data_IF_468943128193
#
_entry.id   IF_468943128193
#
_cell.length_a   1.000
_cell.length_b   1.000
_cell.length_c   1.000
_cell.angle_alpha   90.00
_cell.angle_beta   90.00
_cell.angle_gamma   90.00
#
_symmetry.space_group_name_H-M   'P 1'
#
loop_
_entity.id
_entity.type
_entity.pdbx_description
1 polymer ?
#
# COMPACT_ATOMS: atom_id res chain seq x y z
N UNK A 1 28.04 7.67 14.33
CA UNK A 1 26.15 7.80 15.77
C UNK A 1 25.79 6.18 15.32
N UNK A 2 25.58 5.33 16.60
CA UNK A 2 25.76 3.87 16.58
C UNK A 2 24.63 3.32 16.93
N UNK A 3 23.69 2.34 15.82
CA UNK A 3 22.25 2.34 15.83
C UNK A 3 21.94 1.39 17.26
N UNK A 4 20.95 1.99 17.99
CA UNK A 4 20.62 1.40 19.58
C UNK A 4 20.64 0.03 19.19
N UNK A 5 20.33 -0.71 18.23
CA UNK A 5 19.59 -2.26 17.78
C UNK A 5 20.99 -2.80 17.92
N UNK A 6 22.06 -2.27 17.51
CA UNK A 6 23.12 -3.34 17.36
C UNK A 6 23.80 -3.09 18.73
N UNK A 7 23.85 -4.80 19.18
CA UNK A 7 24.06 -5.64 20.26
C UNK A 7 25.88 -5.78 20.56
N UNK A 8 26.55 -5.38 19.18
CA UNK A 8 28.17 -6.03 19.33
C UNK A 8 28.54 -4.25 19.90
N UNK A 9 30.25 -4.78 20.15
CA UNK A 9 30.92 -3.54 20.83
C UNK A 9 31.74 -3.07 19.17
N UNK A 10 32.06 -1.44 19.68
CA UNK A 10 32.07 -0.69 18.53
C UNK A 10 33.27 -1.79 17.82
N UNK A 11 34.72 -2.00 18.34
CA UNK A 11 35.36 -2.62 18.29
C UNK A 11 35.04 -4.15 17.31
N UNK A 12 34.42 -4.67 17.40
CA UNK A 12 33.30 -5.84 16.50
C UNK A 12 32.98 -5.03 15.13
N UNK A 13 32.42 -3.99 14.97
CA UNK A 13 31.85 -3.36 14.24
C UNK A 13 32.93 -3.17 13.35
N UNK A 14 33.69 -1.92 13.69
CA UNK A 14 35.32 -2.04 13.14
C UNK A 14 36.14 -2.85 13.07
N UNK A 15 36.06 -3.60 12.97
CA UNK A 15 36.76 -5.61 12.63
C UNK A 15 35.86 -6.11 11.14
N UNK A 16 34.36 -6.06 11.72
CA UNK A 16 33.62 -6.35 10.70
C UNK A 16 33.21 -5.27 9.22
N UNK A 17 33.92 -4.00 9.35
CA UNK A 17 34.16 -2.88 8.07
C UNK A 17 35.72 -3.19 7.24
N UNK A 18 35.89 -4.30 8.07
CA UNK A 18 37.61 -4.74 7.29
C UNK A 18 36.53 -5.70 6.65
N UNK A 19 36.49 -5.68 5.16
CA UNK A 19 36.23 -7.07 4.20
C UNK A 19 37.26 -8.28 4.18
N UNK A 20 36.96 -9.19 3.93
CA UNK A 20 37.57 -10.53 3.58
C UNK A 20 37.59 -10.27 2.31
N UNK A 21 38.70 -9.89 1.52
CA UNK A 21 38.86 -9.75 0.45
C UNK A 21 39.48 -11.17 -0.53
N UNK A 22 39.19 -12.18 -0.27
CA UNK A 22 38.49 -13.17 -0.84
C UNK A 22 38.80 -13.30 -2.56
N UNK A 23 39.62 -13.83 -3.42
CA UNK A 23 39.36 -13.81 -4.66
C UNK A 23 38.18 -14.25 -5.21
N UNK A 24 37.47 -15.80 -4.46
CA UNK A 24 36.28 -16.20 -4.59
C UNK A 24 35.34 -15.96 -4.61
N UNK A 25 35.03 -14.60 -3.26
CA UNK A 25 33.98 -13.85 -3.47
C UNK A 25 33.79 -12.56 -4.34
N UNK A 26 35.41 -11.91 -4.31
CA UNK A 26 35.68 -10.67 -5.69
C UNK A 26 34.98 -11.10 -7.07
N UNK A 27 35.54 -12.52 -7.03
CA UNK A 27 35.07 -13.28 -8.62
C UNK A 27 33.03 -13.15 -8.26
N UNK A 28 32.74 -13.94 -7.36
CA UNK A 28 31.18 -13.72 -7.26
C UNK A 28 30.79 -12.56 -7.35
N UNK A 29 30.94 -11.47 -6.74
CA UNK A 29 30.41 -9.95 -6.67
C UNK A 29 30.43 -9.67 -8.01
N UNK A 30 31.67 -9.86 -8.87
CA UNK A 30 32.14 -9.43 -9.96
C UNK A 30 30.66 -9.62 -11.21
N UNK A 31 30.42 -11.32 -11.06
CA UNK A 31 29.96 -11.37 -11.76
C UNK A 31 28.50 -10.92 -11.74
N UNK A 32 28.01 -11.09 -10.50
CA UNK A 32 26.56 -10.42 -9.73
C UNK A 32 26.92 -8.66 -10.32
N UNK A 33 27.45 -8.07 -10.31
CA UNK A 33 27.70 -6.81 -10.87
C UNK A 33 27.47 -6.70 -12.25
N UNK A 34 27.65 -7.37 -13.01
CA UNK A 34 27.71 -8.02 -14.50
C UNK A 34 26.54 -7.86 -14.68
N UNK A 35 25.88 -9.36 -14.32
CA UNK A 35 24.45 -9.61 -14.29
C UNK A 35 23.50 -7.96 -13.74
N UNK A 36 23.77 -7.34 -13.14
CA UNK A 36 22.85 -6.22 -12.31
C UNK A 36 22.92 -5.01 -13.32
N UNK A 37 24.01 -4.81 -14.23
CA UNK A 37 23.77 -3.95 -15.05
C UNK A 37 23.09 -4.33 -16.15
N UNK A 38 23.56 -5.71 -16.81
CA UNK A 38 23.06 -6.17 -17.69
C UNK A 38 21.24 -6.04 -17.49
N UNK A 39 20.87 -6.36 -16.09
CA UNK A 39 19.57 -6.21 -16.07
C UNK A 39 18.39 -5.31 -15.73
N UNK A 40 19.81 -4.34 -15.46
CA UNK A 40 19.20 -2.78 -15.39
C UNK A 40 18.93 -2.40 -17.07
N UNK A 41 19.22 -2.87 -18.01
CA UNK A 41 19.67 -2.16 -19.64
C UNK A 41 18.64 -2.80 -20.39
N UNK A 42 18.39 -3.93 -19.66
CA UNK A 42 16.99 -4.57 -20.00
C UNK A 42 15.78 -4.38 -19.61
N UNK A 43 15.43 -3.56 -18.39
CA UNK A 43 14.94 -2.95 -17.89
C UNK A 43 14.17 -1.30 -18.72
N UNK A 44 15.78 -0.88 -18.85
CA UNK A 44 15.58 0.15 -19.73
C UNK A 44 14.81 0.02 -21.00
N UNK A 45 14.98 -0.85 -21.32
CA UNK A 45 14.57 -1.29 -22.84
C UNK A 45 12.94 -1.50 -22.80
N UNK A 46 12.64 -2.38 -21.58
CA UNK A 46 11.37 -2.74 -21.46
C UNK A 46 10.54 -1.49 -21.35
N UNK A 47 11.19 -0.74 -20.23
CA UNK A 47 10.67 0.61 -20.11
C UNK A 47 9.99 1.60 -21.06
N UNK A 48 10.98 1.54 -22.02
CA UNK A 48 11.04 2.52 -23.74
C UNK A 48 9.85 1.77 -24.35
N UNK A 49 9.83 0.89 -24.42
CA UNK A 49 8.37 -0.11 -25.13
C UNK A 49 7.05 0.14 -24.47
N UNK A 50 7.18 0.35 -23.07
CA UNK A 50 6.02 0.85 -22.05
C UNK A 50 5.43 1.85 -23.11
N UNK A 51 6.03 3.02 -22.79
CA UNK A 51 6.58 4.50 -22.74
C UNK A 51 5.10 4.24 -24.50
N UNK A 52 6.22 4.02 -25.37
CA UNK A 52 5.61 3.67 -26.88
C UNK A 52 3.90 2.73 -27.13
N UNK A 53 4.10 1.74 -26.07
CA UNK A 53 2.31 1.37 -26.02
C UNK A 53 1.22 2.57 -25.35
N UNK A 54 2.05 2.82 -24.53
CA UNK A 54 0.87 4.22 -23.74
C UNK A 54 0.45 5.15 -24.22
N UNK A 55 1.78 6.09 -25.39
CA UNK A 55 1.08 6.87 -26.44
C UNK A 55 0.24 6.30 -27.17
N UNK A 56 -0.14 5.11 -27.40
CA UNK A 56 -1.29 4.72 -28.30
C UNK A 56 -3.12 4.97 -27.59
N UNK A 57 -2.79 4.86 -26.24
CA UNK A 57 -3.27 4.78 -25.24
C UNK A 57 -4.32 6.46 -25.41
N UNK A 58 -3.04 7.14 -25.50
CA UNK A 58 -3.24 8.45 -25.10
C UNK A 58 -3.94 9.46 -26.46
N UNK A 59 -5.25 9.98 -26.50
CA UNK A 59 -5.69 10.89 -27.78
C UNK A 59 -5.22 12.21 -27.86
N UNK A 60 -4.27 12.56 -27.03
CA UNK A 60 -3.36 13.86 -26.84
C UNK A 60 -2.18 13.85 -27.63
N UNK A 61 -2.29 15.04 -28.95
CA UNK A 61 -0.84 15.23 -29.82
C UNK A 61 0.56 14.93 -29.21
N UNK A 62 0.99 15.58 -28.24
CA UNK A 62 1.69 15.58 -27.37
C UNK A 62 2.01 14.55 -26.78
N UNK A 63 3.69 13.57 -26.85
CA UNK A 63 3.91 12.61 -25.99
C UNK A 63 3.52 12.95 -24.63
N UNK A 64 3.55 11.93 -24.08
CA UNK A 64 4.20 11.83 -22.46
C UNK A 64 5.77 12.16 -21.86
N UNK A 65 5.55 12.92 -21.00
CA UNK A 65 7.11 13.57 -20.66
C UNK A 65 7.63 12.46 -19.67
N UNK A 66 6.42 11.40 -19.45
CA UNK A 66 7.37 10.41 -18.05
C UNK A 66 6.25 9.10 -17.89
N UNK A 67 6.42 8.67 -17.51
CA UNK A 67 5.47 7.45 -17.17
C UNK A 67 4.47 7.67 -16.36
N UNK A 68 4.77 8.42 -15.05
CA UNK A 68 3.53 9.06 -14.08
C UNK A 68 2.46 9.65 -15.26
N UNK A 69 2.57 10.72 -15.84
CA UNK A 69 2.23 11.50 -17.00
C UNK A 69 1.39 10.59 -17.70
N UNK A 70 1.96 9.57 -18.22
CA UNK A 70 1.34 8.65 -19.48
C UNK A 70 0.00 8.15 -18.70
N UNK A 71 0.62 7.37 -17.34
CA UNK A 71 -0.43 6.75 -16.07
C UNK A 71 -1.66 7.50 -15.81
N UNK A 72 -1.73 8.99 -15.62
CA UNK A 72 -2.52 10.22 -14.88
C UNK A 72 -3.22 10.63 -15.87
N UNK A 73 -3.14 10.60 -17.20
CA UNK A 73 -3.47 10.79 -18.59
C UNK A 73 -4.62 9.46 -19.16
N UNK A 74 -4.38 8.45 -18.95
CA UNK A 74 -5.07 7.27 -19.17
C UNK A 74 -6.05 7.11 -18.17
N UNK A 75 -5.60 7.41 -16.69
CA UNK A 75 -6.30 6.85 -15.68
C UNK A 75 -7.31 7.62 -15.56
N UNK A 76 -7.42 9.59 -15.85
CA UNK A 76 -7.72 10.24 -15.40
C UNK A 76 -7.55 10.47 -14.01
N UNK A 77 -6.85 10.30 -13.42
CA UNK A 77 -6.60 10.30 -11.60
C UNK A 77 -5.03 9.80 -11.39
N UNK A 78 -4.20 10.74 -10.90
CA UNK A 78 -2.66 10.39 -10.10
C UNK A 78 -2.77 9.33 -9.06
N UNK A 79 -2.71 8.02 -9.31
CA UNK A 79 -2.39 6.72 -8.47
C UNK A 79 -1.32 7.10 -7.85
N UNK A 80 -0.20 7.76 -7.83
CA UNK A 80 1.06 7.64 -7.15
C UNK A 80 0.46 8.51 -6.22
N UNK A 81 0.00 9.64 -6.04
CA UNK A 81 -0.88 10.37 -5.06
C UNK A 81 -1.06 9.88 -3.65
N UNK A 82 -1.09 8.14 -3.92
CA UNK A 82 -1.24 7.28 -2.55
C UNK A 82 -0.12 6.42 -2.40
N UNK A 83 -0.21 7.19 -0.66
CA UNK A 83 1.17 6.88 0.09
C UNK A 83 1.29 4.76 -0.63
N UNK A 84 2.06 4.75 -0.71
CA UNK A 84 3.09 3.09 -1.20
C UNK A 84 2.23 2.63 -2.60
N UNK A 85 2.03 3.54 -3.64
CA UNK A 85 1.64 3.43 -4.10
C UNK A 85 2.96 4.05 -5.47
N UNK A 86 3.85 3.18 -5.68
CA UNK A 86 4.93 3.61 -6.99
C UNK A 86 4.28 3.34 -8.42
N UNK A 87 4.93 4.39 -9.09
CA UNK A 87 4.67 4.31 -10.86
C UNK A 87 4.62 2.80 -11.31
N UNK A 88 5.43 1.84 -11.22
CA UNK A 88 5.30 0.55 -11.34
C UNK A 88 3.82 -0.25 -10.52
N UNK A 89 3.68 0.16 -9.68
CA UNK A 89 2.52 -0.29 -8.79
C UNK A 89 1.47 -0.19 -9.65
N UNK A 90 1.31 1.42 -9.93
CA UNK A 90 0.18 2.20 -10.43
C UNK A 90 -0.03 0.97 -11.98
N UNK A 91 1.15 0.95 -12.73
CA UNK A 91 1.00 0.55 -13.67
C UNK A 91 0.27 -0.94 -13.65
N UNK A 92 1.40 -1.59 -12.98
CA UNK A 92 0.67 -3.39 -12.76
C UNK A 92 -1.00 -3.36 -12.36
N UNK A 93 -1.10 -2.60 -11.59
CA UNK A 93 -2.92 -2.62 -11.09
C UNK A 93 -3.71 -2.59 -12.02
N UNK A 94 -3.59 -1.21 -13.19
CA UNK A 94 -4.09 -0.60 -14.02
C UNK A 94 -4.27 -1.58 -15.24
N UNK A 95 -2.90 -2.13 -15.45
CA UNK A 95 -2.66 -3.51 -16.68
C UNK A 95 -3.77 -4.82 -16.53
N UNK A 96 -4.03 -4.89 -14.80
CA UNK A 96 -5.05 -6.14 -14.99
C UNK A 96 -6.65 -5.60 -14.20
N UNK A 97 -6.74 -4.29 -13.83
CA UNK A 97 -8.04 -4.19 -13.53
C UNK A 97 -8.77 -3.35 -14.65
N UNK A 98 -8.17 -2.59 -15.46
CA UNK A 98 -8.10 -1.60 -16.36
C UNK A 98 -8.75 -0.10 -15.37
N UNK A 99 -9.53 0.89 -16.45
CA UNK A 99 -9.53 1.83 -15.59
C UNK A 99 -11.25 1.88 -15.67
N UNK A 100 -11.76 1.23 -16.32
CA UNK A 100 -12.68 1.18 -16.40
C UNK A 100 -13.53 0.69 -15.19
N UNK A 101 -14.32 1.32 -14.31
CA UNK A 101 -14.68 0.36 -12.81
C UNK A 101 -15.96 0.17 -12.86
N UNK A 102 -16.72 0.65 -13.76
CA UNK A 102 -18.09 0.36 -13.66
C UNK A 102 -18.74 -1.16 -13.93
N UNK A 103 -17.73 -2.28 -14.35
CA UNK A 103 -17.46 -3.52 -14.07
C UNK A 103 -17.88 -4.24 -12.82
N UNK A 104 -17.86 -3.27 -11.37
CA UNK A 104 -17.89 -3.60 -10.32
C UNK A 104 -18.85 -2.51 -9.52
N UNK A 105 -19.94 -2.91 -9.45
CA UNK A 105 -21.07 -2.47 -8.51
C UNK A 105 -21.24 -1.69 -7.25
N UNK A 106 -19.65 -1.57 -6.95
CA UNK A 106 -19.41 -1.19 -5.69
C UNK A 106 -17.91 -1.31 -5.18
N UNK A 107 -16.94 -0.49 -5.17
CA UNK A 107 -15.43 -0.95 -3.81
C UNK A 107 -15.72 -1.92 -3.34
N UNK A 108 -16.79 -2.49 -2.33
CA UNK A 108 -16.36 -3.68 -1.85
C UNK A 108 -16.40 -4.86 -2.68
N UNK A 109 -17.45 -5.13 -4.01
CA UNK A 109 -17.34 -5.80 -4.84
C UNK A 109 -15.84 -5.81 -5.66
N UNK A 110 -15.25 -4.86 -6.02
CA UNK A 110 -13.77 -4.71 -6.49
C UNK A 110 -12.79 -5.68 -5.25
N UNK A 111 -13.34 -4.97 -3.69
CA UNK A 111 -11.87 -5.45 -3.35
C UNK A 111 -11.97 -7.16 -3.08
N UNK A 112 -13.58 -7.35 -2.98
CA UNK A 112 -14.10 -8.75 -2.56
C UNK A 112 -13.38 -9.76 -4.18
N UNK A 113 -13.46 -9.48 -5.11
CA UNK A 113 -12.70 -9.74 -6.30
C UNK A 113 -11.05 -9.80 -6.35
N UNK A 114 -10.88 -9.04 -6.30
CA UNK A 114 -8.96 -8.88 -5.65
C UNK A 114 -8.67 -9.96 -4.64
N UNK A 115 -10.01 -10.67 -3.88
CA UNK A 115 -9.63 -11.62 -2.72
C UNK A 115 -8.80 -11.03 -1.54
N UNK A 116 -9.00 -9.67 -1.17
CA UNK A 116 -8.62 -8.48 -0.21
C UNK A 116 -9.78 -8.48 0.68
N UNK A 117 -11.04 -9.30 0.74
CA UNK A 117 -11.96 -9.27 1.71
C UNK A 117 -12.12 -10.88 2.70
N UNK A 118 -12.61 -10.85 3.56
CA UNK A 118 -12.73 -12.25 4.53
C UNK A 118 -13.69 -12.95 3.65
N UNK A 119 -13.29 -14.21 3.85
CA UNK A 119 -14.29 -15.00 3.65
C UNK A 119 -15.65 -15.16 4.41
N UNK A 120 -16.29 -16.16 3.85
CA UNK A 120 -17.90 -16.47 4.52
C UNK A 120 -18.04 -17.61 4.76
N UNK A 121 -17.09 -19.03 4.80
CA UNK A 121 -17.72 -19.86 4.82
C UNK A 121 -18.44 -20.56 6.54
N UNK A 122 -19.71 -20.16 6.10
CA UNK A 122 -20.94 -20.88 7.19
C UNK A 122 -21.71 -21.97 6.73
N UNK A 123 -21.71 -23.08 7.35
CA UNK A 123 -22.68 -23.91 7.27
C UNK A 123 -23.85 -23.94 8.95
N UNK A 124 -24.85 -24.51 8.59
CA UNK A 124 -25.62 -24.43 9.74
C UNK A 124 -25.70 -23.56 10.59
N UNK A 125 -25.55 -22.54 10.07
CA UNK A 125 -25.73 -21.18 10.96
C UNK A 125 -24.19 -21.08 11.67
N UNK A 126 -23.45 -21.78 11.52
CA UNK A 126 -21.86 -21.70 12.29
C UNK A 126 -20.76 -20.87 11.25
N UNK A 127 -19.68 -19.90 11.67
CA UNK A 127 -19.04 -19.57 11.01
C UNK A 127 -17.47 -20.87 11.07
N UNK A 128 -17.29 -21.37 9.66
CA UNK A 128 -16.02 -22.24 10.15
C UNK A 128 -15.22 -21.69 9.15
N UNK A 129 -15.08 -20.60 8.74
CA UNK A 129 -14.16 -19.86 8.82
C UNK A 129 -14.37 -18.81 7.99
N UNK A 130 -13.39 -17.59 8.42
CA UNK A 130 -13.41 -15.97 8.15
C UNK A 130 -12.25 -15.84 7.60
N UNK A 131 -10.98 -17.10 7.15
CA UNK A 131 -9.82 -16.61 6.18
C UNK A 131 -10.47 -16.17 4.50
N UNK A 132 -9.35 -15.03 4.68
CA UNK A 132 -9.41 -14.78 2.69
C UNK A 132 -9.22 -15.52 1.97
N UNK A 133 -9.45 -15.47 1.07
CA UNK A 133 -9.25 -16.73 0.08
C UNK A 133 -8.19 -17.09 -0.53
N UNK A 134 -7.45 -17.56 -0.95
CA UNK A 134 -5.78 -17.65 -1.75
C UNK A 134 -6.55 -17.29 -3.10
N UNK A 135 -6.08 -16.30 -3.87
CA UNK A 135 -6.55 -15.97 -4.99
C UNK A 135 -5.50 -15.38 -6.14
N UNK A 136 -4.93 -16.17 -7.35
CA UNK A 136 -3.68 -15.62 -7.95
C UNK A 136 -4.15 -14.63 -8.60
N UNK A 137 -4.19 -13.02 -8.04
CA UNK A 137 -4.35 -12.34 -8.76
C UNK A 137 -3.49 -10.72 -8.39
N UNK A 138 -2.77 -10.73 -9.94
CA UNK A 138 -1.38 -9.80 -9.47
C UNK A 138 -1.88 -8.53 -9.04
N UNK A 139 -2.90 -7.77 -9.62
CA UNK A 139 -3.03 -6.59 -8.85
C UNK A 139 -3.27 -6.69 -7.42
N UNK A 140 -3.87 -7.27 -7.06
CA UNK A 140 -3.93 -7.79 -5.31
C UNK A 140 -2.87 -7.40 -4.38
N UNK A 141 -1.56 -8.37 -5.32
CA UNK A 141 -0.39 -8.96 -4.75
C UNK A 141 0.79 -7.79 -4.64
N UNK A 142 0.58 -6.48 -5.88
CA UNK A 142 1.59 -5.77 -6.40
C UNK A 142 0.44 -4.78 -4.50
N UNK A 143 -0.49 -4.30 -4.48
CA UNK A 143 -1.30 -4.30 -3.71
C UNK A 143 -1.12 -4.49 -1.95
N UNK A 144 -0.38 -5.57 -1.95
CA UNK A 144 -0.02 -6.00 -0.75
C UNK A 144 1.52 -5.66 -0.59
N UNK A 145 2.36 -5.57 -1.75
CA UNK A 145 3.64 -5.02 -1.77
C UNK A 145 3.66 -3.50 -1.02
N UNK A 146 2.67 -3.32 -1.98
CA UNK A 146 2.46 -1.30 -1.24
C UNK A 146 2.36 -1.37 -0.19
N UNK A 147 1.06 -1.99 0.16
CA UNK A 147 0.90 -2.03 1.91
C UNK A 147 2.15 -2.44 2.90
N UNK A 148 2.99 -3.34 2.20
CA UNK A 148 4.20 -3.45 3.12
C UNK A 148 4.93 -2.29 3.55
N UNK A 149 5.27 -1.44 2.19
CA UNK A 149 6.10 0.14 2.22
C UNK A 149 5.77 0.61 3.19
N UNK A 150 4.15 1.05 3.49
CA UNK A 150 3.82 1.75 4.30
C UNK A 150 3.87 1.52 5.71
N UNK A 151 4.91 0.40 6.14
CA UNK A 151 5.06 0.18 7.65
C UNK A 151 5.69 1.24 8.55
N UNK A 152 6.96 2.05 7.77
CA UNK A 152 7.72 3.09 8.35
C UNK A 152 6.92 4.42 7.59
N UNK A 153 5.85 4.47 7.17
CA UNK A 153 4.96 5.98 6.35
C UNK A 153 4.25 6.49 7.76
N UNK A 154 4.25 7.97 8.22
CA UNK A 154 3.61 8.50 8.38
C UNK A 154 2.44 9.39 8.02
N UNK A 155 1.87 8.35 7.04
CA UNK A 155 0.98 9.04 6.53
C UNK A 155 -0.97 8.73 6.72
N UNK A 156 -1.99 9.11 6.25
CA UNK A 156 -3.37 8.70 7.22
C UNK A 156 -3.52 7.27 7.49
N UNK A 157 -3.16 6.37 6.58
CA UNK A 157 -3.32 5.01 6.29
C UNK A 157 -2.26 4.33 7.38
N UNK A 158 -1.41 5.07 7.46
CA UNK A 158 -0.42 4.46 9.43
C UNK A 158 0.07 3.08 9.12
N UNK A 159 0.87 2.91 10.34
CA UNK A 159 1.29 1.68 9.50
C UNK A 159 0.83 0.14 9.68
N UNK A 160 0.95 -0.54 8.74
CA UNK A 160 -0.04 -1.48 8.83
C UNK A 160 -0.24 -2.73 9.77
N UNK A 161 -1.29 -2.64 10.78
CA UNK A 161 -1.38 -3.93 11.68
C UNK A 161 -1.57 -5.10 10.73
N UNK A 162 -2.03 -5.53 10.03
CA UNK A 162 -2.15 -6.11 9.03
C UNK A 162 -2.42 -5.81 7.53
N UNK A 163 -1.62 -6.57 6.41
CA UNK A 163 -1.11 -6.26 5.02
C UNK A 163 -2.22 -6.18 4.05
N UNK A 164 -3.37 -7.24 4.10
CA UNK A 164 -4.21 -7.58 3.46
C UNK A 164 -4.92 -6.57 3.85
N UNK A 165 -5.41 -6.12 5.06
CA UNK A 165 -6.59 -4.72 5.13
C UNK A 165 -6.23 -3.62 4.41
N UNK A 166 -5.09 -3.20 4.78
CA UNK A 166 -4.04 -2.05 4.36
C UNK A 166 -4.29 -2.16 2.78
N UNK A 167 -4.08 -3.45 2.24
CA UNK A 167 -3.87 -3.48 0.37
C UNK A 167 -5.50 -3.15 0.50
N UNK A 168 -6.68 -3.87 1.19
CA UNK A 168 -8.37 -3.40 1.22
C UNK A 168 -8.75 -2.20 1.01
N UNK A 169 -7.82 -1.41 2.00
CA UNK A 169 -7.88 0.39 2.10
C UNK A 169 -7.39 0.93 0.62
N UNK A 170 -6.20 0.40 0.22
CA UNK A 170 -5.43 1.07 -1.02
C UNK A 170 -6.45 0.67 -2.22
N UNK A 171 -7.06 -0.75 -2.16
CA UNK A 171 -7.84 -1.10 -3.10
C UNK A 171 -9.15 -0.18 -3.16
N UNK A 172 -9.63 0.02 -2.30
CA UNK A 172 -10.75 1.30 -2.08
C UNK A 172 -10.55 2.58 -2.44
N UNK A 173 -9.65 2.93 -2.38
CA UNK A 173 -8.97 4.98 -2.62
C UNK A 173 -8.87 4.51 -4.14
N UNK A 174 -7.70 3.56 -4.88
CA UNK A 174 -8.24 3.22 -6.02
C UNK A 174 -9.72 3.21 -6.95
N UNK A 175 -10.28 2.20 -6.17
CA UNK A 175 -11.59 2.18 -7.32
C UNK A 175 -12.59 3.86 -6.91
N UNK A 176 -12.43 4.26 -5.63
CA UNK A 176 -13.02 6.05 -5.65
C UNK A 176 -12.02 7.29 -6.47
N UNK A 177 -10.89 7.03 -6.47
CA UNK A 177 -10.26 7.88 -7.55
C UNK A 177 -10.50 7.59 -8.85
N UNK A 178 -10.63 6.30 -9.66
CA UNK A 178 -11.01 6.13 -10.84
C UNK A 178 -12.28 5.98 -11.02
N UNK A 179 -13.39 6.25 -10.43
CA UNK A 179 -14.62 6.11 -10.36
C UNK A 179 -15.01 7.86 -10.30
N UNK A 180 -14.57 8.29 -9.68
CA UNK A 180 -14.91 9.64 -9.67
C UNK A 180 -14.39 10.66 -10.00
N UNK A 181 -12.79 10.59 -10.55
CA UNK A 181 -12.13 11.29 -10.85
C UNK A 181 -11.25 12.52 -9.41
N UNK A 182 -11.38 11.61 -8.21
CA UNK A 182 -11.12 12.92 -7.26
C UNK A 182 -9.42 12.65 -7.19
N UNK A 183 -8.82 13.75 -7.25
CA UNK A 183 -7.19 13.60 -6.53
C UNK A 183 -7.56 13.13 -4.88
N UNK A 184 -6.77 11.73 -4.81
CA UNK A 184 -5.84 11.74 -3.11
C UNK A 184 -5.74 12.95 -2.32
N UNK A 185 -6.71 13.23 -1.52
CA UNK A 185 -5.99 14.30 -0.49
C UNK A 185 -5.67 13.65 0.63
N UNK A 186 -4.64 13.52 1.59
CA UNK A 186 -3.62 13.11 2.35
C UNK A 186 -4.35 13.69 3.45
N UNK A 187 -5.76 13.48 4.30
CA UNK A 187 -6.10 14.26 5.46
C UNK A 187 -4.98 13.81 6.67
N UNK A 188 -3.67 12.85 6.33
CA UNK A 188 -2.70 12.53 7.37
C UNK A 188 -3.24 11.76 8.59
N UNK A 189 -2.36 10.79 9.36
CA UNK A 189 -2.56 10.29 10.47
C UNK A 189 -3.51 10.83 11.65
N UNK A 190 -3.44 11.67 12.26
CA UNK A 190 -3.88 12.32 13.56
C UNK A 190 -5.66 12.69 12.85
N UNK A 191 -5.77 13.30 11.83
CA UNK A 191 -7.49 13.59 11.60
C UNK A 191 -8.20 12.05 11.40
N UNK A 192 -7.43 10.89 10.97
CA UNK A 192 -7.58 9.24 11.76
C UNK A 192 -8.06 8.81 12.39
N UNK A 193 -6.95 9.17 13.19
CA UNK A 193 -7.10 8.69 14.88
C UNK A 193 -8.16 9.69 15.62
N UNK A 194 -8.58 10.75 15.21
CA UNK A 194 -9.86 11.46 15.39
C UNK A 194 -10.41 10.60 15.34
N UNK A 195 -11.20 10.37 14.12
CA UNK A 195 -12.23 9.99 13.54
C UNK A 195 -12.60 8.72 13.81
N UNK A 196 -11.57 7.98 14.25
CA UNK A 196 -11.51 6.56 15.13
C UNK A 196 -11.97 6.59 16.38
N UNK A 197 -11.44 7.67 16.78
CA UNK A 197 -11.79 7.97 18.23
C UNK A 197 -13.35 8.89 18.70
N UNK A 198 -13.64 9.36 17.80
CA UNK A 198 -15.46 9.67 17.88
C UNK A 198 -16.23 8.61 17.56
N UNK A 199 -16.17 7.43 16.62
CA UNK A 199 -16.74 6.37 16.57
C UNK A 199 -16.41 5.44 17.67
N UNK A 200 -15.00 5.21 17.74
CA UNK A 200 -15.64 4.38 19.54
C UNK A 200 -16.25 5.24 20.52
N UNK A 201 -16.33 6.23 20.87
CA UNK A 201 -16.79 7.14 21.52
C UNK A 201 -18.64 7.23 21.39
N UNK A 202 -18.82 6.99 20.38
CA UNK A 202 -20.42 6.93 19.67
C UNK A 202 -20.57 5.14 20.18
N UNK A 203 -20.02 4.36 20.22
CA UNK A 203 -20.42 3.10 19.89
C UNK A 203 -20.48 2.74 21.40
N UNK A 204 -19.48 3.16 22.42
CA UNK A 204 -19.56 3.22 24.06
C UNK A 204 -20.72 3.69 24.70
N UNK A 205 -20.92 5.05 23.80
CA UNK A 205 -22.50 5.68 24.18
C UNK A 205 -23.94 4.66 24.07
N UNK A 206 -23.51 4.48 22.79
CA UNK A 206 -25.25 3.25 22.34
C UNK A 206 -25.10 2.12 23.09
N UNK A 207 -24.04 1.50 23.68
CA UNK A 207 -23.80 0.37 24.93
C UNK A 207 -24.04 0.75 25.83
N UNK A 208 -23.67 1.96 26.23
CA UNK A 208 -24.08 2.30 27.98
C UNK A 208 -25.77 2.32 27.65
N UNK A 209 -26.31 3.14 26.46
CA UNK A 209 -27.70 3.12 26.76
C UNK A 209 -28.46 2.15 27.02
N UNK A 210 -27.82 0.79 25.67
CA UNK A 210 -28.36 -0.33 25.91
C UNK A 210 -28.83 -1.32 27.23
N UNK A 211 -27.53 -0.73 28.47
CA UNK A 211 -27.47 -1.11 29.03
C UNK A 211 -27.95 -0.67 30.19
N UNK A 212 -28.61 0.67 30.06
CA UNK A 212 -29.68 1.54 30.91
C UNK A 212 -28.28 2.53 31.87
N UNK A 213 -27.02 2.65 31.26
CA UNK A 213 -25.98 3.83 31.71
C UNK A 213 -25.72 4.75 31.07
N UNK A 214 -25.46 6.15 31.14
CA UNK A 214 -24.81 7.17 30.94
C UNK A 214 -23.64 7.06 30.66
N UNK A 215 -22.97 7.63 29.50
CA UNK A 215 -21.41 8.09 29.38
C UNK A 215 -21.20 9.32 29.59
N UNK A 216 -20.78 9.78 30.91
CA UNK A 216 -20.11 10.69 31.68
C UNK A 216 -18.29 10.69 31.34
N UNK A 217 -18.20 12.12 31.15
CA UNK A 217 -16.31 12.00 31.28
C UNK A 217 -15.95 11.90 32.47
N UNK A 218 -15.28 11.28 32.83
CA UNK A 218 -13.99 11.98 34.10
C UNK A 218 -13.14 13.09 34.02
N UNK A 219 -13.61 14.01 34.45
CA UNK A 219 -12.71 15.71 34.63
C UNK A 219 -11.93 14.64 35.38
N UNK A 220 -10.77 14.60 34.90
CA UNK A 220 -9.15 14.58 35.41
C UNK A 220 -9.32 15.98 36.06
N UNK A 221 -9.66 16.19 37.48
CA UNK A 221 -8.74 17.37 38.08
C UNK A 221 -7.15 17.36 38.01
N UNK A 222 -6.87 18.69 37.43
CA UNK A 222 -5.51 19.20 37.11
C UNK A 222 -4.85 18.80 38.98
N UNK A 223 -4.08 17.96 38.98
CA UNK A 223 -3.41 17.33 40.37
C UNK A 223 -1.98 18.74 40.14
N UNK A 224 -2.09 20.11 40.57
CA UNK A 224 -1.26 21.07 40.75
C UNK A 224 -0.30 20.56 41.72
N UNK A 225 0.41 19.87 41.59
CA UNK A 225 1.87 19.91 41.70
C UNK A 225 3.29 19.99 40.98
#
# INVERSE_FOLDING_TARGET
MRDPRCRNSESTIVRSLKGNDRPEHLFALQQAAELYEFYQTKIADCDQRILDQLKHFDNHDEPPGSMEDALTRMSGADLTSIDGIDTNTALKVLAEIGTDMSRWKSSKHFASWLGLSPGTKISGGKVLSSATKPVANKAAAALRMAAFTLFNSKSALGAPKAITATAHKLARLIYAMLSHGTAHVDAGQECYEQRYRLRVIQNLKRKAQELGFELVAIQKEATVL
#
